data_IF_783626399466
#
_entry.id   IF_783626399466
#
_cell.length_a   1.000
_cell.length_b   1.000
_cell.length_c   1.000
_cell.angle_alpha   90.00
_cell.angle_beta   90.00
_cell.angle_gamma   90.00
#
_symmetry.space_group_name_H-M   'P 1'
#
loop_
_entity.id
_entity.type
_entity.pdbx_description
1 polymer ?
#
# COMPACT_ATOMS: atom_id res chain seq x y z
N UNK A 1 50.21 1.78 -5.99
CA UNK A 1 48.88 1.85 -6.48
C UNK A 1 47.64 2.40 -5.79
N UNK A 2 47.34 3.78 -5.72
CA UNK A 2 46.30 4.27 -4.91
C UNK A 2 44.76 3.96 -5.60
N UNK A 3 43.87 3.41 -4.74
CA UNK A 3 42.40 3.03 -5.07
C UNK A 3 41.38 3.69 -4.23
N UNK A 4 40.48 4.12 -4.99
CA UNK A 4 39.01 4.72 -4.22
C UNK A 4 38.13 3.27 -4.13
N UNK A 5 37.55 3.69 -2.91
CA UNK A 5 36.13 3.15 -2.69
C UNK A 5 34.93 2.89 -3.85
N UNK A 6 34.83 1.39 -4.42
CA UNK A 6 34.07 1.57 -5.50
C UNK A 6 34.32 1.42 -6.82
N UNK A 7 36.11 1.94 -7.16
CA UNK A 7 36.66 1.50 -8.28
C UNK A 7 36.64 0.15 -8.11
N UNK A 8 37.02 0.13 -9.77
CA UNK A 8 37.13 -1.83 -10.51
C UNK A 8 38.70 -2.12 -9.50
N UNK A 9 38.83 -2.87 -9.08
CA UNK A 9 40.17 -4.00 -8.86
C UNK A 9 40.96 -3.71 -10.22
N UNK A 10 42.18 -3.55 -10.53
CA UNK A 10 43.17 -3.67 -10.94
C UNK A 10 43.53 -4.85 -11.14
N UNK A 11 44.18 -5.49 -12.79
CA UNK A 11 44.14 -6.97 -12.81
C UNK A 11 45.18 -7.09 -12.05
N UNK A 12 45.40 -8.38 -11.80
CA UNK A 12 46.44 -9.46 -10.86
C UNK A 12 46.22 -8.59 -9.16
N UNK A 13 45.28 -7.41 -9.22
CA UNK A 13 45.11 -7.03 -7.23
C UNK A 13 44.06 -8.15 -6.56
N UNK A 14 44.26 -8.12 -5.23
CA UNK A 14 43.62 -9.46 -5.02
C UNK A 14 42.91 -8.70 -3.35
N UNK A 15 43.77 -7.54 -2.97
CA UNK A 15 44.00 -7.08 -1.49
C UNK A 15 43.73 -5.58 -1.73
N UNK A 16 42.97 -4.66 -0.84
CA UNK A 16 42.93 -3.15 -0.30
C UNK A 16 43.64 -2.95 0.99
N UNK A 17 44.64 -1.83 1.29
CA UNK A 17 45.28 -1.97 2.58
C UNK A 17 44.31 -0.54 2.79
N UNK A 18 43.73 0.08 3.60
CA UNK A 18 43.07 1.15 3.90
C UNK A 18 44.21 2.54 4.18
N UNK A 19 44.00 3.50 3.26
CA UNK A 19 45.51 4.10 3.30
C UNK A 19 46.03 4.98 5.01
N UNK A 20 45.06 4.68 5.66
CA UNK A 20 45.15 5.01 7.13
C UNK A 20 46.26 4.31 7.82
N UNK A 21 46.80 2.86 7.24
CA UNK A 21 47.87 2.01 7.41
C UNK A 21 48.90 2.17 6.37
N UNK A 22 48.84 3.07 5.66
CA UNK A 22 50.23 3.14 4.81
C UNK A 22 50.86 4.42 5.08
N UNK A 23 52.39 4.12 5.34
CA UNK A 23 53.20 5.43 5.29
C UNK A 23 53.69 5.57 3.78
N UNK A 24 54.60 6.58 3.10
CA UNK A 24 55.15 6.93 2.27
C UNK A 24 56.64 7.60 2.45
N UNK A 25 57.31 6.65 2.20
CA UNK A 25 58.81 6.47 2.31
C UNK A 25 59.70 6.42 0.74
N UNK A 26 60.39 7.36 0.34
CA UNK A 26 61.14 7.27 -0.55
C UNK A 26 60.27 6.48 -2.01
N UNK A 27 59.07 7.44 -1.82
CA UNK A 27 58.32 7.00 -3.05
C UNK A 27 57.21 5.64 -3.31
N UNK A 28 57.38 4.80 -1.77
CA UNK A 28 57.48 3.58 -1.85
C UNK A 28 56.52 3.76 -0.94
N UNK A 29 55.28 2.77 -0.82
CA UNK A 29 54.39 2.59 0.08
C UNK A 29 54.82 1.21 1.44
N UNK A 30 54.61 1.58 2.47
CA UNK A 30 55.17 1.08 3.22
C UNK A 30 53.79 0.33 4.35
N UNK A 31 53.97 -0.81 4.67
CA UNK A 31 52.69 -1.21 5.29
C UNK A 31 53.08 -2.42 6.05
N UNK A 32 52.64 -2.64 7.64
CA UNK A 32 53.05 -3.62 8.09
C UNK A 32 52.41 -5.30 7.68
N UNK A 33 52.75 -6.13 7.40
CA UNK A 33 51.34 -7.49 6.07
C UNK A 33 50.86 -8.07 7.37
N UNK A 34 50.59 -7.72 9.03
CA UNK A 34 49.76 -8.63 9.93
C UNK A 34 48.80 -7.43 9.13
N UNK A 35 48.43 -6.63 9.01
CA UNK A 35 47.45 -5.45 8.88
C UNK A 35 46.32 -5.83 8.26
N UNK A 36 46.59 -6.48 6.64
CA UNK A 36 45.30 -7.38 6.19
C UNK A 36 45.54 -8.61 6.05
N UNK A 37 44.70 -9.04 5.31
CA UNK A 37 44.63 -10.64 4.82
C UNK A 37 44.48 -10.84 3.29
N UNK A 38 45.09 -12.04 2.77
CA UNK A 38 44.50 -11.93 1.90
C UNK A 38 43.10 -11.75 0.97
N UNK A 39 42.80 -11.04 -0.17
CA UNK A 39 41.85 -11.09 -0.42
C UNK A 39 40.83 -9.97 0.60
N UNK A 40 41.21 -8.89 1.97
CA UNK A 40 41.03 -8.23 2.47
C UNK A 40 40.53 -6.46 1.64
N UNK A 41 38.93 -6.09 1.92
CA UNK A 41 38.87 -4.89 1.04
C UNK A 41 38.70 -5.03 -0.29
N UNK A 42 38.30 -6.60 -0.46
CA UNK A 42 37.42 -6.38 -2.20
C UNK A 42 36.12 -6.81 -1.64
N UNK A 43 35.18 -6.35 -2.82
CA UNK A 43 34.05 -6.98 -2.96
C UNK A 43 33.93 -7.50 -4.76
N UNK A 44 33.89 -8.66 -4.47
CA UNK A 44 33.59 -9.73 -5.49
C UNK A 44 32.31 -9.33 -7.01
N UNK A 45 32.29 -9.60 -7.73
CA UNK A 45 31.36 -9.90 -8.93
C UNK A 45 30.36 -10.23 -8.68
N UNK A 46 28.78 -9.67 -8.37
CA UNK A 46 27.55 -10.30 -7.75
C UNK A 46 27.98 -11.08 -6.46
N UNK A 47 28.15 -10.22 -5.69
CA UNK A 47 28.31 -11.29 -3.94
C UNK A 47 27.26 -10.53 -3.50
N UNK A 48 26.62 -9.42 -3.56
CA UNK A 48 25.64 -8.87 -3.26
C UNK A 48 24.03 -9.75 -4.23
N UNK A 49 24.35 -9.70 -5.33
CA UNK A 49 23.26 -9.77 -6.02
C UNK A 49 24.12 -10.84 -7.14
N UNK A 50 23.43 -12.43 -7.32
CA UNK A 50 23.62 -13.24 -8.61
C UNK A 50 22.87 -13.13 -9.76
N UNK A 51 23.34 -12.92 -10.77
CA UNK A 51 22.54 -12.77 -12.22
C UNK A 51 21.72 -14.23 -12.13
N UNK A 52 20.70 -14.07 -12.38
CA UNK A 52 19.15 -15.16 -12.20
C UNK A 52 18.26 -15.15 -11.65
N UNK A 53 19.08 -14.71 -10.30
CA UNK A 53 18.18 -14.82 -8.62
C UNK A 53 16.97 -13.70 -9.25
N UNK A 54 15.67 -13.91 -8.32
CA UNK A 54 14.79 -12.78 -8.19
C UNK A 54 15.75 -12.11 -7.12
N UNK A 55 15.35 -10.44 -7.29
CA UNK A 55 16.01 -9.73 -6.48
C UNK A 55 14.31 -8.92 -5.77
N UNK A 56 13.20 -8.65 -6.76
CA UNK A 56 12.08 -8.57 -5.86
C UNK A 56 11.03 -9.79 -6.30
N UNK A 57 9.82 -10.03 -5.83
CA UNK A 57 9.10 -11.38 -5.48
C UNK A 57 7.51 -10.61 -6.01
N UNK A 58 6.93 -11.20 -6.69
CA UNK A 58 5.52 -11.18 -7.30
C UNK A 58 4.61 -11.03 -5.84
N UNK A 59 4.10 -9.84 -6.10
CA UNK A 59 3.10 -9.68 -5.05
C UNK A 59 3.53 -9.12 -3.87
N UNK A 60 4.79 -8.55 -3.56
CA UNK A 60 5.66 -7.22 -2.83
C UNK A 60 4.93 -5.80 -3.23
N UNK A 61 4.70 -5.55 -2.06
CA UNK A 61 4.44 -4.24 -1.69
C UNK A 61 5.91 -3.28 -1.84
N UNK A 62 5.99 -2.29 -3.04
CA UNK A 62 6.80 -1.42 -3.40
C UNK A 62 7.24 -0.50 -1.97
N UNK A 63 8.82 -0.47 -1.74
CA UNK A 63 9.11 0.34 -0.78
C UNK A 63 10.22 1.51 -1.50
N UNK A 64 11.02 2.29 -0.97
CA UNK A 64 11.73 3.12 -1.38
C UNK A 64 13.31 2.50 -1.74
N UNK A 65 13.49 1.32 -0.75
CA UNK A 65 14.08 0.68 -1.22
C UNK A 65 14.40 -0.23 -2.26
N UNK A 66 13.43 -0.38 -2.75
CA UNK A 66 12.97 -1.71 -4.09
C UNK A 66 12.83 -0.89 -5.10
N UNK A 67 12.51 0.76 -4.81
CA UNK A 67 12.60 1.62 -6.10
C UNK A 67 14.29 1.35 -6.47
N UNK A 68 15.34 1.95 -5.48
CA UNK A 68 16.24 2.25 -5.07
C UNK A 68 17.12 0.51 -5.98
N UNK A 69 16.58 -0.64 -5.67
CA UNK A 69 16.96 -1.29 -6.26
C UNK A 69 16.90 -1.81 -7.15
N UNK A 70 15.73 -1.75 -8.21
CA UNK A 70 15.24 -1.72 -9.24
C UNK A 70 16.03 -0.97 -10.57
N UNK A 71 16.37 0.58 -9.78
CA UNK A 71 17.19 1.54 -10.33
C UNK A 71 18.76 0.86 -10.49
N UNK A 72 19.54 0.56 -9.37
CA UNK A 72 20.56 0.08 -9.15
C UNK A 72 20.84 -0.93 -10.42
N UNK A 73 19.78 -1.82 -10.74
CA UNK A 73 19.75 -3.26 -12.31
C UNK A 73 19.92 -2.36 -13.07
N UNK A 74 19.65 -0.53 -13.17
CA UNK A 74 19.76 -0.42 -14.76
C UNK A 74 18.23 -0.66 -15.48
N UNK A 75 17.49 -1.41 -14.90
CA UNK A 75 16.46 -1.13 -15.40
C UNK A 75 15.15 0.03 -14.96
N UNK A 76 14.28 0.51 -15.86
CA UNK A 76 13.67 2.06 -16.19
C UNK A 76 12.36 1.26 -15.59
N UNK A 77 11.41 0.34 -15.59
CA UNK A 77 10.53 0.08 -15.72
C UNK A 77 9.71 -0.77 -15.45
N UNK A 78 9.29 -1.30 -14.01
CA UNK A 78 8.89 -2.80 -13.82
C UNK A 78 7.14 -2.77 -13.74
N UNK A 79 6.63 -4.21 -14.20
CA UNK A 79 5.06 -4.12 -14.65
C UNK A 79 4.60 -4.38 -12.87
N UNK A 80 3.59 -3.59 -12.35
CA UNK A 80 3.15 -3.43 -11.20
C UNK A 80 1.49 -3.62 -11.32
N UNK A 81 0.99 -4.57 -10.72
CA UNK A 81 -1.12 -4.11 -10.33
C UNK A 81 -1.65 -3.05 -10.71
N UNK A 82 -2.60 -2.89 -11.25
CA UNK A 82 -3.29 -1.40 -11.24
C UNK A 82 -3.82 -1.29 -9.67
N UNK A 83 -3.90 -0.26 -9.51
CA UNK A 83 -4.76 0.22 -8.10
C UNK A 83 -6.38 -0.57 -7.87
N UNK A 84 -6.73 -0.71 -7.15
CA UNK A 84 -7.94 -1.41 -6.75
C UNK A 84 -8.83 0.19 -6.51
N UNK A 85 -9.96 0.31 -7.32
CA UNK A 85 -10.79 1.34 -7.35
C UNK A 85 -11.71 1.10 -5.62
N UNK A 86 -11.52 1.90 -5.01
CA UNK A 86 -12.38 1.71 -3.53
C UNK A 86 -13.63 3.10 -3.86
N UNK A 87 -15.16 2.42 -3.99
CA UNK A 87 -15.77 3.39 -3.61
C UNK A 87 -16.64 3.56 -2.33
N UNK A 88 -16.85 4.54 -1.81
CA UNK A 88 -17.61 4.40 -0.24
C UNK A 88 -18.39 5.88 -0.18
N UNK A 89 -19.36 5.36 0.98
CA UNK A 89 -20.47 6.41 1.68
C UNK A 89 -21.03 6.07 2.57
N UNK A 90 -22.13 7.23 3.27
CA UNK A 90 -22.59 6.77 4.39
C UNK A 90 -23.73 6.68 4.07
N UNK A 91 -25.06 5.80 5.28
CA UNK A 91 -26.12 6.03 4.81
C UNK A 91 -26.84 6.49 6.31
N UNK A 92 -28.27 6.90 6.37
CA UNK A 92 -28.85 7.41 7.63
C UNK A 92 -29.36 9.13 6.95
N UNK A 93 -30.16 9.08 7.61
CA UNK A 93 -31.18 10.48 7.43
C UNK A 93 -30.93 11.51 8.19
N UNK A 94 -30.29 10.96 9.28
CA UNK A 94 -29.58 12.10 10.44
C UNK A 94 -28.02 12.46 10.04
N UNK A 95 -27.57 12.25 8.99
CA UNK A 95 -26.17 12.39 8.67
C UNK A 95 -26.23 13.82 8.38
N UNK A 96 -25.49 14.38 8.27
CA UNK A 96 -24.83 15.88 7.43
C UNK A 96 -23.35 16.00 7.07
N UNK A 97 -22.90 16.48 6.41
CA UNK A 97 -21.53 16.64 5.98
C UNK A 97 -20.96 17.94 6.66
N UNK A 98 -19.77 17.67 7.03
CA UNK A 98 -18.94 19.22 7.62
C UNK A 98 -19.78 20.40 6.72
N UNK A 99 -19.72 21.61 7.33
CA UNK A 99 -20.37 22.89 6.33
C UNK A 99 -21.36 22.85 6.28
N UNK A 100 -22.36 21.76 6.55
CA UNK A 100 -23.78 21.90 6.67
C UNK A 100 -24.42 22.13 8.16
N UNK A 101 -25.93 22.94 7.81
CA UNK A 101 -26.16 23.35 9.22
C UNK A 101 -26.90 21.83 9.82
N UNK A 102 -26.94 21.69 11.15
CA UNK A 102 -27.44 20.87 11.81
C UNK A 102 -29.00 20.91 12.21
N UNK A 103 -29.49 20.50 11.64
CA UNK A 103 -31.03 19.94 12.14
C UNK A 103 -31.24 19.25 13.25
N UNK A 104 -32.12 19.97 14.30
CA UNK A 104 -32.61 19.05 15.27
C UNK A 104 -32.58 17.70 14.70
N UNK A 105 -32.04 16.79 16.07
CA UNK A 105 -31.80 15.03 15.42
C UNK A 105 -30.83 14.71 14.79
N UNK A 106 -29.70 15.79 13.98
CA UNK A 106 -28.94 15.12 12.98
C UNK A 106 -27.67 15.23 13.64
N UNK A 107 -26.54 14.42 12.69
CA UNK A 107 -25.40 14.38 13.52
C UNK A 107 -24.41 14.84 12.30
N UNK A 108 -22.97 15.05 12.49
CA UNK A 108 -22.17 14.94 11.95
C UNK A 108 -21.36 13.47 10.82
N UNK A 109 -21.30 12.84 9.66
CA UNK A 109 -20.88 12.36 9.21
C UNK A 109 -19.05 12.44 9.38
N UNK A 110 -18.50 10.75 10.50
CA UNK A 110 -17.33 11.56 10.55
C UNK A 110 -16.89 9.86 10.25
N UNK A 111 -17.53 8.95 9.88
CA UNK A 111 -17.26 7.43 8.94
C UNK A 111 -16.83 7.80 7.61
N UNK A 112 -17.32 8.65 7.36
CA UNK A 112 -16.95 8.38 5.58
C UNK A 112 -15.42 9.23 5.77
N UNK A 113 -15.52 10.47 6.52
CA UNK A 113 -13.84 10.69 6.38
C UNK A 113 -12.94 9.76 6.73
N UNK A 114 -13.33 9.15 8.02
CA UNK A 114 -11.97 8.21 8.84
C UNK A 114 -11.75 7.21 7.48
N UNK A 115 -13.06 6.76 6.69
CA UNK A 115 -12.69 5.68 5.78
C UNK A 115 -11.59 6.35 5.14
N UNK A 116 -12.30 7.59 4.11
CA UNK A 116 -11.49 8.19 3.27
C UNK A 116 -9.44 8.48 4.21
N UNK A 117 -9.55 8.29 5.30
CA UNK A 117 -8.20 9.11 5.47
C UNK A 117 -7.55 7.53 5.51
N UNK A 118 -8.11 6.31 5.91
CA UNK A 118 -7.31 5.11 6.14
C UNK A 118 -6.89 4.40 4.70
N UNK A 119 -8.07 4.83 3.34
CA UNK A 119 -7.46 4.54 2.08
C UNK A 119 -7.05 4.91 1.57
N UNK A 120 -6.84 6.72 2.00
CA UNK A 120 -5.63 7.21 1.26
C UNK A 120 -4.52 7.19 1.36
N UNK A 121 -3.98 6.21 3.12
CA UNK A 121 -2.86 5.33 3.12
C UNK A 121 -2.42 4.07 2.27
N UNK A 122 -3.26 3.58 1.59
CA UNK A 122 -3.24 2.48 0.66
C UNK A 122 -3.19 3.13 -0.89
N UNK A 123 -2.29 1.89 -1.37
CA UNK A 123 -1.77 1.69 -3.18
C UNK A 123 -3.64 1.85 -3.76
N UNK A 124 -4.83 2.62 -3.66
CA UNK A 124 -6.23 2.01 -4.36
C UNK A 124 -6.34 3.40 -4.99
N UNK A 125 -7.10 3.85 -5.98
CA UNK A 125 -8.01 5.20 -6.32
C UNK A 125 -9.65 4.89 -5.17
N UNK A 126 -9.69 5.85 -4.79
CA UNK A 126 -10.69 6.63 -3.78
C UNK A 126 -12.46 6.92 -4.93
N UNK A 127 -13.13 6.35 -4.61
CA UNK A 127 -14.40 7.60 -5.00
C UNK A 127 -15.33 7.96 -3.70
N UNK A 128 -15.68 8.95 -3.86
CA UNK A 128 -16.43 9.11 -2.32
C UNK A 128 -18.02 9.33 -2.90
N UNK A 129 -19.16 8.34 -2.82
CA UNK A 129 -20.37 8.29 -2.95
C UNK A 129 -21.37 9.20 -2.36
N UNK A 130 -20.72 10.48 -1.05
CA UNK A 130 -21.55 10.88 -0.23
C UNK A 130 -22.49 10.29 0.84
N UNK A 131 -23.14 10.98 1.07
CA UNK A 131 -24.18 9.99 1.86
C UNK A 131 -25.43 9.99 1.11
N UNK A 132 -26.26 8.89 1.31
CA UNK A 132 -27.68 8.45 0.64
C UNK A 132 -28.41 8.54 2.16
N UNK A 133 -29.22 9.23 1.73
CA UNK A 133 -30.55 9.04 2.57
C UNK A 133 -31.10 7.54 2.72
N UNK A 134 -31.67 7.02 4.11
CA UNK A 134 -32.33 5.56 3.99
C UNK A 134 -33.79 5.24 3.42
N UNK A 135 -33.80 5.11 2.02
CA UNK A 135 -34.97 4.97 0.97
C UNK A 135 -34.25 3.84 -0.22
N UNK A 136 -34.79 3.00 -0.36
CA UNK A 136 -34.58 1.46 -1.23
C UNK A 136 -34.31 2.31 -2.39
N UNK A 137 -35.06 3.19 -3.15
CA UNK A 137 -34.75 3.85 -4.31
C UNK A 137 -33.08 4.00 -4.79
N UNK A 138 -33.14 5.02 -3.73
CA UNK A 138 -32.01 5.90 -3.69
C UNK A 138 -30.88 5.41 -2.64
N UNK A 139 -30.58 3.89 -2.28
CA UNK A 139 -29.15 2.98 -2.00
C UNK A 139 -29.64 2.16 -3.47
N UNK A 140 -30.76 1.74 -3.70
CA UNK A 140 -30.05 0.86 -5.69
C UNK A 140 -29.57 1.91 -5.90
N UNK A 141 -29.68 2.59 -6.61
CA UNK A 141 -29.12 3.85 -7.35
C UNK A 141 -27.53 3.69 -6.91
N UNK A 142 -27.42 4.25 -5.59
CA UNK A 142 -26.45 4.72 -5.56
C UNK A 142 -25.32 3.12 -5.40
N UNK A 143 -25.91 2.13 -5.04
CA UNK A 143 -25.04 0.60 -5.23
C UNK A 143 -24.76 0.30 -6.42
N UNK A 144 -25.80 0.47 -7.53
CA UNK A 144 -25.68 0.28 -8.82
C UNK A 144 -24.36 1.18 -9.68
N UNK A 145 -24.04 2.41 -9.05
CA UNK A 145 -23.76 3.74 -9.70
C UNK A 145 -22.24 3.15 -9.29
N UNK A 146 -22.14 2.72 -8.09
CA UNK A 146 -20.75 2.18 -7.27
C UNK A 146 -20.34 1.48 -7.80
N UNK A 147 -21.33 -0.04 -8.37
CA UNK A 147 -20.56 -1.39 -8.61
C UNK A 147 -20.22 -0.99 -10.34
N UNK A 148 -20.40 -0.65 -11.10
CA UNK A 148 -19.91 -0.22 -12.42
C UNK A 148 -18.84 0.90 -12.03
N UNK A 149 -18.28 1.16 -11.20
CA UNK A 149 -17.04 2.38 -11.34
C UNK A 149 -15.96 1.92 -10.66
N UNK A 150 -16.21 0.88 -9.47
CA UNK A 150 -15.32 0.62 -8.87
C UNK A 150 -15.43 -1.11 -8.28
N UNK A 151 -14.18 -1.30 -7.69
CA UNK A 151 -13.61 -3.14 -7.23
C UNK A 151 -14.44 -3.37 -6.26
N UNK A 152 -14.70 -2.49 -5.17
CA UNK A 152 -14.83 -2.49 -3.95
C UNK A 152 -15.85 -0.99 -3.35
N UNK A 153 -16.41 -1.73 -2.18
CA UNK A 153 -17.97 -0.24 -2.12
C UNK A 153 -17.37 -1.05 -0.35
N UNK A 154 -17.75 0.10 0.19
CA UNK A 154 -17.73 0.15 1.43
C UNK A 154 -18.80 1.23 1.99
N UNK A 155 -19.88 0.88 2.99
CA UNK A 155 -20.45 1.90 3.50
C UNK A 155 -20.30 1.90 5.03
N UNK A 156 -20.51 2.96 5.52
CA UNK A 156 -20.47 3.55 6.97
C UNK A 156 -22.26 3.70 7.10
N UNK A 157 -22.85 2.51 7.56
CA UNK A 157 -24.30 2.51 8.04
C UNK A 157 -25.16 2.10 7.19
N UNK A 158 -26.49 1.17 7.90
CA UNK A 158 -27.20 0.50 6.98
C UNK A 158 -27.10 -0.98 7.32
N UNK A 159 -26.64 -1.74 8.16
CA UNK A 159 -26.40 -2.89 8.60
C UNK A 159 -26.61 -3.36 10.33
N UNK A 160 -28.08 -2.42 10.16
CA UNK A 160 -28.42 -2.67 11.76
C UNK A 160 -29.65 -3.77 11.97
N UNK A 161 -30.05 -4.64 12.45
CA UNK A 161 -30.77 -5.32 12.84
C UNK A 161 -32.00 -4.96 13.18
N UNK A 162 -32.04 -3.57 12.94
CA UNK A 162 -33.82 -2.58 13.05
C UNK A 162 -34.53 -3.41 12.46
N UNK A 163 -36.01 -2.81 12.37
CA UNK A 163 -36.90 -2.85 11.46
C UNK A 163 -37.33 -1.68 9.73
N UNK A 164 -36.20 -1.17 9.61
CA UNK A 164 -35.53 -0.40 8.66
C UNK A 164 -34.13 -0.89 7.58
N UNK A 165 -34.64 -2.68 7.39
CA UNK A 165 -33.60 -2.94 6.73
C UNK A 165 -33.47 -2.77 5.33
N UNK A 166 -33.82 -1.76 4.71
CA UNK A 166 -33.80 -1.18 3.29
C UNK A 166 -31.62 -1.62 2.80
N UNK A 167 -31.34 -0.73 3.36
CA UNK A 167 -29.52 -1.78 2.45
C UNK A 167 -29.64 -2.89 2.29
N UNK A 168 -30.29 -4.21 3.43
CA UNK A 168 -30.28 -5.66 3.51
C UNK A 168 -31.21 -5.74 2.11
N UNK A 169 -32.15 -5.22 1.92
CA UNK A 169 -32.46 -5.59 1.03
C UNK A 169 -32.49 -5.62 -0.49
N UNK A 170 -31.80 -4.43 -0.53
CA UNK A 170 -31.06 -3.51 -1.47
C UNK A 170 -29.76 -4.38 -1.81
N UNK A 171 -28.89 -4.65 -1.20
CA UNK A 171 -27.81 -5.81 -1.03
C UNK A 171 -28.36 -7.09 -1.27
N UNK A 172 -29.20 -7.36 -1.00
CA UNK A 172 -29.25 -8.88 -1.53
C UNK A 172 -30.19 -8.69 -2.77
N UNK A 173 -31.15 -8.02 -3.04
CA UNK A 173 -31.23 -7.65 -5.17
C UNK A 173 -30.22 -7.40 -5.66
N UNK A 174 -29.28 -7.07 -5.34
CA UNK A 174 -27.77 -6.74 -5.63
C UNK A 174 -27.01 -7.61 -6.05
N UNK A 175 -26.94 -8.36 -5.28
CA UNK A 175 -25.99 -9.97 -5.36
C UNK A 175 -26.23 -10.95 -4.09
N UNK A 176 -24.69 -11.64 -4.08
CA UNK A 176 -24.46 -12.51 -2.93
C UNK A 176 -24.61 -11.34 -1.62
N UNK A 177 -24.97 -11.78 -0.54
CA UNK A 177 -24.18 -10.78 0.65
C UNK A 177 -24.55 -11.48 1.87
N UNK A 178 -23.71 -11.95 3.01
CA UNK A 178 -23.49 -12.37 3.75
C UNK A 178 -23.52 -11.23 5.07
N UNK A 179 -24.26 -11.63 6.30
CA UNK A 179 -24.83 -11.00 7.26
C UNK A 179 -24.20 -11.60 8.36
N UNK A 180 -23.36 -10.71 9.34
CA UNK A 180 -22.20 -11.63 9.79
C UNK A 180 -22.87 -10.85 11.45
N UNK A 181 -22.83 -11.34 12.59
CA UNK A 181 -22.47 -11.17 14.18
C UNK A 181 -21.15 -11.54 14.64
N UNK A 182 -20.76 -10.70 14.92
CA UNK A 182 -18.86 -10.19 15.05
C UNK A 182 -19.04 -10.18 16.60
N UNK A 183 -18.27 -11.83 17.00
CA UNK A 183 -18.28 -11.28 18.66
C UNK A 183 -16.81 -10.27 18.56
N UNK A 184 -16.93 -9.23 18.60
CA UNK A 184 -16.67 -8.11 19.17
C UNK A 184 -17.42 -7.10 19.41
N UNK A 185 -16.77 -5.78 20.10
CA UNK A 185 -17.68 -4.74 21.04
C UNK A 185 -16.62 -3.63 21.22
N UNK A 186 -17.00 -2.54 20.40
CA UNK A 186 -18.34 -2.13 19.66
C UNK A 186 -18.06 -3.06 18.12
N UNK A 187 -19.05 -3.16 17.33
CA UNK A 187 -19.23 -3.26 15.89
C UNK A 187 -19.40 -4.53 15.78
N UNK A 188 -20.21 -5.63 16.16
CA UNK A 188 -21.31 -6.49 16.40
C UNK A 188 -21.68 -6.90 14.85
N UNK A 189 -22.84 -6.22 14.39
CA UNK A 189 -22.77 -5.98 12.78
C UNK A 189 -22.14 -5.85 11.67
N UNK A 190 -21.81 -6.80 10.54
CA UNK A 190 -21.29 -6.62 9.53
C UNK A 190 -21.41 -6.95 8.68
N UNK A 191 -21.64 -6.80 7.27
CA UNK A 191 -22.31 -7.33 6.15
C UNK A 191 -20.94 -7.43 5.12
N UNK A 192 -20.53 -8.36 3.96
CA UNK A 192 -19.64 -8.88 3.04
C UNK A 192 -20.36 -9.62 2.26
N UNK A 193 -20.12 -9.35 0.90
CA UNK A 193 -20.87 -9.94 -0.64
C UNK A 193 -20.01 -9.06 -1.50
N UNK A 194 -21.26 -9.98 -2.54
CA UNK A 194 -20.15 -9.79 -4.19
C UNK A 194 -21.51 -9.19 -4.97
N UNK A 195 -21.32 -8.04 -5.50
CA UNK A 195 -22.48 -7.07 -6.11
C UNK A 195 -22.29 -7.32 -7.80
N UNK A 196 -22.97 -7.84 -8.48
CA UNK A 196 -22.64 -7.70 -9.60
C UNK A 196 -22.45 -6.75 -10.41
N UNK A 197 -21.21 -6.48 -11.13
CA UNK A 197 -20.81 -5.82 -12.00
C UNK A 197 -22.01 -5.52 -13.14
N UNK A 198 -22.65 -3.97 -13.29
CA UNK A 198 -23.81 -3.84 -14.16
C UNK A 198 -23.18 -2.63 -14.70
#
# INVERSE_FOLDING_TARGET
MKIMTGAKMPMMCDTVIPQEFVSISNGMACFTSSIVKEGDNRRKKGEDLKFGNPVLQRGRLLSAADVGLVASLGIPEIEVYKKLRVGYFSTGNELRSPGQELDDGCIYDSNRYTISAMLSRLPVDIIDFGVAADNPRILDTVFKNAASKVDLIITSGGVSVGESDFTKQVMKSLGSVEFWKIAMRPGRPMAVGTIKKT
#
